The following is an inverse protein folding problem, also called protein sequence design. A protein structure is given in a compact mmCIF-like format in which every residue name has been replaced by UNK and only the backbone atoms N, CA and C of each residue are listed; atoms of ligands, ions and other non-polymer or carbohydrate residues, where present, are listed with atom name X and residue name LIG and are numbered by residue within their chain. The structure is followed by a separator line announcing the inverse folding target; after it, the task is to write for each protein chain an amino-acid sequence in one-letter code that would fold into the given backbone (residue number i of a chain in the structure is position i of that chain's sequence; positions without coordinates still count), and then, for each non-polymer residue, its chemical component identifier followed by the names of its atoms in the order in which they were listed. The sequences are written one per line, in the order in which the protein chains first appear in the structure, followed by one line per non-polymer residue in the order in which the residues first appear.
data_IF_226722265550
#
_entry.id   IF_226722265550
#
_cell.length_a   1.000
_cell.length_b   1.000
_cell.length_c   1.000
_cell.angle_alpha   90.00
_cell.angle_beta   90.00
_cell.angle_gamma   90.00
#
_symmetry.space_group_name_H-M   'P 1'
#
loop_
_entity.id
_entity.type
_entity.pdbx_description
1 polymer ?
#
# COMPACT_ATOMS: atom_id res chain seq x y z
N UNK A 1 -13.53 8.79 11.64
CA UNK A 1 -12.15 8.70 10.26
C UNK A 1 -12.29 7.78 9.59
N UNK A 2 -11.54 8.18 7.90
CA UNK A 2 -12.53 7.31 7.00
C UNK A 2 -11.35 6.73 6.47
N UNK A 3 -10.51 5.69 6.26
CA UNK A 3 -9.35 5.13 5.57
C UNK A 3 -9.75 4.52 4.04
N UNK A 4 -9.16 4.68 3.15
CA UNK A 4 -9.33 3.85 1.97
C UNK A 4 -8.34 3.31 1.57
N UNK A 5 -9.17 1.97 1.01
CA UNK A 5 -7.76 1.17 0.02
C UNK A 5 -8.73 0.97 -1.94
N UNK A 6 -7.30 1.11 -2.18
CA UNK A 6 -7.97 0.76 -3.34
C UNK A 6 -7.75 -0.51 -4.15
N UNK A 7 -8.00 -1.32 -3.08
CA UNK A 7 -8.17 -2.39 -3.26
C UNK A 7 -8.87 -3.16 -3.08
N UNK A 8 -9.85 -4.42 -3.53
CA UNK A 8 -11.29 -4.92 -3.10
C UNK A 8 -11.03 -5.55 -1.76
N UNK A 9 -11.71 -5.67 -0.91
CA UNK A 9 -11.51 -6.65 0.64
C UNK A 9 -11.17 -7.73 0.15
N UNK A 10 -10.12 -8.29 0.71
CA UNK A 10 -9.47 -9.41 0.64
C UNK A 10 -10.33 -10.64 1.46
N UNK A 11 -10.24 -11.47 1.03
CA UNK A 11 -11.15 -12.51 1.44
C UNK A 11 -10.04 -13.44 3.28
N UNK A 12 -11.19 -13.92 3.77
CA UNK A 12 -10.59 -13.95 5.11
C UNK A 12 -9.58 -16.08 4.98
N UNK A 13 -9.98 -16.23 3.53
CA UNK A 13 -9.39 -17.92 3.72
C UNK A 13 -7.99 -17.27 2.38
N UNK A 14 -6.62 -18.35 2.76
CA UNK A 14 -6.10 -18.10 2.05
C UNK A 14 -6.09 -19.06 0.32
N UNK A 15 -6.00 -18.37 -0.82
CA UNK A 15 -6.03 -18.57 -1.92
C UNK A 15 -4.84 -19.38 -2.15
N UNK A 16 -4.92 -20.74 -2.12
CA UNK A 16 -3.56 -21.46 -2.76
C UNK A 16 -3.07 -21.52 -3.85
N UNK A 17 -4.03 -21.01 -4.85
CA UNK A 17 -3.70 -20.58 -6.22
C UNK A 17 -3.27 -19.51 -6.26
N UNK A 18 -3.61 -18.75 -5.73
CA UNK A 18 -2.89 -17.23 -6.28
C UNK A 18 -1.81 -17.12 -5.13
N UNK A 19 -1.95 -17.49 -3.93
CA UNK A 19 -0.99 -17.30 -2.69
C UNK A 19 -0.25 -18.37 -2.28
N UNK A 20 0.12 -19.38 -2.96
CA UNK A 20 0.75 -20.55 -2.63
C UNK A 20 2.14 -20.49 -1.65
N UNK A 21 1.96 -21.51 -0.65
CA UNK A 21 3.11 -21.20 0.08
C UNK A 21 4.14 -21.73 -0.54
N UNK A 22 5.21 -20.79 -0.22
CA UNK A 22 5.96 -19.89 0.82
C UNK A 22 5.41 -18.33 0.76
N UNK A 23 4.22 -18.34 0.40
CA UNK A 23 4.54 -16.64 -0.31
C UNK A 23 3.04 -16.59 0.95
N UNK A 24 2.99 -15.07 1.56
CA UNK A 24 2.66 -14.36 2.86
C UNK A 24 1.31 -14.48 1.93
N UNK A 25 -0.05 -14.68 2.37
CA UNK A 25 -1.44 -14.71 1.81
C UNK A 25 -1.68 -13.13 2.44
N UNK A 26 -2.60 -12.92 1.01
CA UNK A 26 -3.67 -11.59 1.32
C UNK A 26 -4.80 -11.78 1.93
N UNK A 27 -5.00 -11.64 3.42
CA UNK A 27 -5.64 -12.21 4.51
C UNK A 27 -6.60 -10.52 4.43
N UNK A 28 -7.64 -10.43 4.78
CA UNK A 28 -8.41 -9.27 5.68
C UNK A 28 -8.18 -9.34 7.00
N UNK A 29 -7.82 -8.77 7.62
CA UNK A 29 -7.28 -8.43 8.91
C UNK A 29 -7.99 -7.38 9.61
N UNK A 30 -8.27 -7.70 11.08
CA UNK A 30 -8.66 -6.64 11.75
C UNK A 30 -7.53 -6.15 12.49
N UNK A 31 -7.33 -5.23 13.38
CA UNK A 31 -6.39 -4.79 14.38
C UNK A 31 -7.40 -3.76 15.52
N UNK A 32 -6.19 -4.61 16.31
CA UNK A 32 -6.95 -3.68 17.40
C UNK A 32 -7.76 -2.31 17.42
N UNK A 33 -6.89 -1.15 16.80
CA UNK A 33 -7.43 -0.12 16.18
C UNK A 33 -8.32 -0.25 15.69
N UNK A 34 -8.72 -0.62 14.38
CA UNK A 34 -9.90 -0.93 13.51
C UNK A 34 -10.84 -1.70 14.30
N UNK A 35 -10.47 -2.07 15.62
CA UNK A 35 -12.22 -3.06 16.15
C UNK A 35 -12.43 -2.05 17.05
N UNK A 36 -11.28 -0.38 17.93
CA UNK A 36 -12.18 0.35 19.06
C UNK A 36 -12.22 1.45 18.05
N UNK A 37 -11.80 1.31 16.18
CA UNK A 37 -12.94 2.38 15.89
C UNK A 37 -14.11 2.05 15.17
N UNK A 38 -14.19 0.90 15.25
CA UNK A 38 -15.63 0.45 14.82
C UNK A 38 -16.43 0.00 15.76
N UNK A 39 -15.97 0.05 17.04
CA UNK A 39 -17.11 -0.10 18.24
C UNK A 39 -17.35 1.89 18.64
N UNK A 40 -16.00 2.64 18.68
CA UNK A 40 -16.65 3.93 18.87
C UNK A 40 -17.13 4.64 17.49
N UNK A 41 -17.59 3.98 16.54
CA UNK A 41 -18.28 4.14 15.13
C UNK A 41 -17.73 5.42 14.39
N UNK A 42 -16.29 5.17 14.22
CA UNK A 42 -15.33 6.49 14.00
C UNK A 42 -16.08 5.94 12.10
N UNK A 43 -16.21 6.83 11.18
CA UNK A 43 -16.00 6.52 9.50
C UNK A 43 -17.28 6.64 8.85
N UNK A 44 -17.27 8.22 8.76
CA UNK A 44 -19.01 8.63 8.83
C UNK A 44 -19.08 8.34 6.95
N UNK A 45 -18.16 7.95 6.32
CA UNK A 45 -18.21 7.84 4.89
C UNK A 45 -17.78 6.03 4.67
N UNK A 46 -17.46 5.27 5.90
CA UNK A 46 -17.26 3.82 5.34
C UNK A 46 -18.48 2.78 6.18
N UNK A 47 -19.65 3.61 6.70
CA UNK A 47 -21.21 2.76 6.90
C UNK A 47 -21.71 2.50 6.23
N UNK A 48 -21.32 2.94 4.88
CA UNK A 48 -22.21 2.08 3.46
C UNK A 48 -22.85 1.30 3.57
N UNK A 49 -21.82 0.03 4.15
CA UNK A 49 -22.35 -1.41 3.93
C UNK A 49 -22.83 -1.61 5.60
N UNK A 50 -23.13 -1.28 6.20
CA UNK A 50 -23.77 -1.25 8.39
C UNK A 50 -22.63 -2.12 8.97
N UNK A 51 -21.09 -2.51 7.98
CA UNK A 51 -20.30 -3.32 8.76
C UNK A 51 -20.06 -3.06 9.91
N UNK A 52 -19.87 -1.18 10.19
CA UNK A 52 -19.12 -0.48 11.16
C UNK A 52 -17.33 -0.46 10.61
N UNK A 53 -16.67 -0.91 9.60
CA UNK A 53 -15.28 -0.86 9.34
C UNK A 53 -15.72 0.64 8.96
N UNK A 54 -13.76 1.28 9.61
CA UNK A 54 -13.39 2.50 8.95
C UNK A 54 -13.12 2.78 7.91
N UNK A 55 -12.64 1.33 7.26
CA UNK A 55 -12.10 1.44 5.85
C UNK A 55 -13.16 0.92 4.89
N UNK A 56 -13.03 2.22 3.43
CA UNK A 56 -13.48 1.72 2.59
C UNK A 56 -12.63 1.05 1.31
N UNK A 57 -12.83 -0.13 0.89
CA UNK A 57 -12.16 -0.89 -0.16
C UNK A 57 -12.69 -0.54 -1.09
N UNK A 58 -12.05 -1.32 -2.69
CA UNK A 58 -12.73 -0.64 -3.50
C UNK A 58 -12.14 0.71 -4.12
N UNK A 59 -12.17 1.40 -3.49
CA UNK A 59 -12.07 3.06 -4.05
C UNK A 59 -11.36 3.81 -3.88
N UNK A 60 -10.95 5.18 -4.96
CA UNK A 60 -9.79 5.36 -5.76
C UNK A 60 -10.21 7.24 -5.63
N UNK A 61 -9.18 7.67 -4.88
CA UNK A 61 -9.22 9.10 -4.94
C UNK A 61 -9.71 10.14 -6.54
N UNK A 62 -10.21 10.95 -6.72
CA UNK A 62 -10.15 11.63 -7.54
C UNK A 62 -10.10 13.27 -7.51
N UNK A 63 -9.96 13.57 -6.62
CA UNK A 63 -9.88 15.05 -6.24
C UNK A 63 -10.00 15.83 -5.07
N UNK A 64 -9.50 16.79 -4.47
CA UNK A 64 -9.66 17.24 -3.17
C UNK A 64 -10.56 18.37 -3.77
N UNK A 65 -11.26 19.43 -2.91
CA UNK A 65 -12.06 20.63 -2.96
C UNK A 65 -12.34 21.29 -1.40
N UNK A 66 -11.31 22.55 -1.95
CA UNK A 66 -11.24 23.48 -0.79
C UNK A 66 -11.89 24.62 -0.45
N UNK A 67 -11.70 25.29 0.93
CA UNK A 67 -12.72 26.94 0.87
C UNK A 67 -12.48 27.84 -0.07
N UNK A 68 -10.87 28.00 -0.40
CA UNK A 68 -10.40 29.07 -1.16
C UNK A 68 -9.22 29.40 -0.44
N UNK A 69 -9.09 29.09 1.14
CA UNK A 69 -7.83 29.34 1.88
C UNK A 69 -7.04 28.79 2.10
N UNK A 70 -7.19 27.54 1.27
CA UNK A 70 -6.29 26.68 0.77
C UNK A 70 -6.01 25.51 1.84
N UNK A 71 -7.43 25.31 2.28
CA UNK A 71 -7.75 23.85 3.51
C UNK A 71 -9.02 23.15 2.52
N UNK A 72 -8.35 21.71 3.17
CA UNK A 72 -9.31 20.54 2.39
C UNK A 72 -10.61 20.91 2.89
N UNK A 73 -11.65 20.83 2.19
CA UNK A 73 -13.17 20.48 2.89
C UNK A 73 -13.77 19.40 2.32
N UNK A 74 -13.39 18.96 1.31
CA UNK A 74 -13.84 17.46 0.78
C UNK A 74 -12.94 16.81 -0.15
N UNK A 75 -13.54 15.23 0.26
CA UNK A 75 -12.38 14.36 -0.66
C UNK A 75 -13.59 13.72 -1.67
N UNK A 76 -13.16 13.60 -3.24
CA UNK A 76 -14.27 13.22 -4.21
C UNK A 76 -13.14 11.56 -4.61
N UNK A 77 -13.98 11.22 -4.34
CA UNK A 77 -13.57 9.37 -4.93
C UNK A 77 -15.01 8.91 -5.82
N UNK A 78 -14.32 7.40 -6.03
CA UNK A 78 -15.05 6.88 -7.00
C UNK A 78 -14.74 5.59 -6.51
N UNK A 79 -15.40 4.36 -6.88
CA UNK A 79 -15.11 3.25 -6.83
C UNK A 79 -14.36 1.93 -7.82
N UNK A 80 -13.81 1.38 -7.47
CA UNK A 80 -13.07 0.48 -8.76
C UNK A 80 -13.27 -0.52 -8.65
N UNK A 81 -13.07 -1.25 -9.92
CA UNK A 81 -12.86 -2.72 -9.97
C UNK A 81 -11.32 -3.28 -9.26
N UNK A 82 -11.66 -4.44 -9.67
CA UNK A 82 -9.93 -5.42 -9.24
C UNK A 82 -8.80 -4.92 -9.98
N UNK A 83 -8.91 -4.66 -11.14
CA UNK A 83 -8.18 -3.52 -12.21
C UNK A 83 -7.81 -2.06 -11.86
N UNK A 84 -8.91 -1.66 -11.08
CA UNK A 84 -8.88 -0.36 -10.27
C UNK A 84 -9.10 0.50 -11.24
N UNK A 85 -9.92 0.07 -11.92
CA UNK A 85 -10.56 0.82 -12.88
C UNK A 85 -12.13 1.53 -12.78
N UNK A 86 -11.46 3.00 -12.95
CA UNK A 86 -13.13 3.66 -12.06
C UNK A 86 -14.30 2.72 -12.65
N UNK A 87 -15.32 2.81 -11.71
CA UNK A 87 -16.90 2.53 -11.74
C UNK A 87 -17.58 3.93 -12.39
N UNK A 88 -18.02 4.13 -13.37
CA UNK A 88 -19.40 4.91 -13.64
C UNK A 88 -20.89 5.21 -12.83
N UNK A 89 -20.51 6.60 -11.92
CA UNK A 89 -21.89 6.50 -11.40
C UNK A 89 -21.58 6.16 -10.15
N UNK A 90 -20.47 5.60 -9.56
CA UNK A 90 -20.34 5.68 -8.12
C UNK A 90 -18.94 6.95 -7.52
N UNK A 91 -19.30 8.00 -8.08
CA UNK A 91 -18.46 9.49 -7.52
C UNK A 91 -19.52 9.40 -6.47
N UNK A 92 -18.79 9.81 -5.32
CA UNK A 92 -19.30 10.87 -4.40
C UNK A 92 -18.11 11.68 -3.62
N UNK A 93 -19.08 12.10 -2.77
CA UNK A 93 -17.84 13.39 -1.79
C UNK A 93 -18.32 13.25 -0.63
N UNK A 94 -16.88 12.98 -0.09
CA UNK A 94 -16.88 13.14 1.68
C UNK A 94 -16.57 14.20 2.20
N UNK A 95 -17.23 14.72 3.12
CA UNK A 95 -16.74 16.36 3.91
C UNK A 95 -15.25 15.74 4.78
N UNK A 96 -14.72 16.29 3.90
CA UNK A 96 -12.87 16.47 5.19
C UNK A 96 -12.30 17.74 5.16
N UNK A 97 -11.69 18.06 6.56
CA UNK A 97 -10.78 18.76 7.18
C UNK A 97 -9.20 18.56 7.19
N UNK A 98 -9.27 17.18 6.81
CA UNK A 98 -7.89 16.71 6.82
C UNK A 98 -7.70 15.59 6.33
N UNK A 99 -6.42 15.34 5.15
CA UNK A 99 -6.10 14.12 4.48
C UNK A 99 -4.67 13.48 4.92
N UNK A 100 -4.33 12.64 5.71
CA UNK A 100 -3.32 11.64 5.35
C UNK A 100 -3.04 10.93 4.41
N UNK A 101 -1.69 11.39 3.50
CA UNK A 101 -1.49 10.40 2.49
C UNK A 101 -0.14 9.64 2.75
N UNK A 102 -0.75 8.18 2.90
CA UNK A 102 0.04 7.24 3.43
C UNK A 102 0.75 6.43 1.89
N UNK A 103 1.05 7.01 1.16
CA UNK A 103 1.67 6.58 -0.14
C UNK A 103 3.08 5.27 -0.05
N UNK A 104 3.26 4.90 1.07
CA UNK A 104 4.58 4.22 0.75
C UNK A 104 5.75 4.83 0.86
N UNK A 105 7.06 4.29 0.01
CA UNK A 105 8.20 4.22 0.05
C UNK A 105 8.84 3.83 -1.55
N UNK A 106 9.30 4.67 -2.16
CA UNK A 106 10.18 4.14 -3.45
C UNK A 106 10.90 2.99 -3.35
N UNK A 107 11.90 2.87 -2.12
CA UNK A 107 12.67 1.85 -1.99
C UNK A 107 14.03 2.83 -1.28
N UNK A 108 14.61 1.77 -0.71
CA UNK A 108 15.81 2.54 -0.18
C UNK A 108 16.75 3.21 -1.02
N UNK A 109 17.46 3.87 -0.15
CA UNK A 109 18.46 5.25 -0.32
C UNK A 109 19.43 4.60 -0.97
N UNK A 110 20.20 4.51 -2.50
CA UNK A 110 21.13 4.12 -3.38
C UNK A 110 22.43 5.13 -2.36
N UNK A 111 22.30 5.98 -2.36
CA UNK A 111 23.74 6.78 -1.52
C UNK A 111 24.43 6.46 0.08
N UNK A 112 23.12 5.91 1.22
CA UNK A 112 23.62 5.72 2.19
C UNK A 112 24.62 4.51 2.43
N UNK A 113 25.01 3.63 1.30
CA UNK A 113 26.27 2.50 0.89
C UNK A 113 25.55 1.34 1.75
N UNK A 114 24.32 1.16 2.12
CA UNK A 114 23.70 0.03 2.58
C UNK A 114 23.53 -1.01 1.15
N UNK A 115 23.29 -0.47 0.17
CA UNK A 115 22.51 -1.30 -0.94
C UNK A 115 24.02 -1.77 -1.47
N UNK A 116 25.13 -0.79 -2.00
CA UNK A 116 26.42 -1.30 -2.08
C UNK A 116 26.98 -2.86 -0.95
N UNK A 117 27.05 -2.26 0.21
CA UNK A 117 27.18 -3.24 1.05
C UNK A 117 26.95 -4.43 1.38
N UNK A 118 25.30 -4.49 1.29
CA UNK A 118 24.88 -5.86 0.75
C UNK A 118 24.79 -6.78 -0.73
N UNK A 119 25.17 -6.20 -1.91
CA UNK A 119 25.62 -6.54 -3.09
C UNK A 119 24.65 -6.05 -4.00
N UNK A 120 23.18 -5.86 -3.08
CA UNK A 120 22.13 -6.00 -4.00
C UNK A 120 21.97 -5.06 -5.12
N UNK A 121 21.39 -5.18 -6.05
CA UNK A 121 20.79 -4.54 -7.36
C UNK A 121 19.62 -3.85 -7.18
N UNK A 122 19.16 -3.10 -7.55
CA UNK A 122 18.02 -2.50 -7.62
C UNK A 122 17.16 -2.04 -8.94
N UNK A 123 15.91 -2.58 -9.10
CA UNK A 123 15.22 -2.35 -10.02
C UNK A 123 15.09 -0.99 -10.60
N UNK A 124 14.43 -0.74 -11.74
CA UNK A 124 14.38 0.82 -12.36
C UNK A 124 13.42 1.70 -11.38
N UNK A 125 12.39 0.81 -10.96
CA UNK A 125 11.20 1.41 -9.58
C UNK A 125 12.20 1.90 -8.38
N UNK A 126 13.50 1.21 -8.31
CA UNK A 126 14.02 1.58 -6.83
C UNK A 126 13.80 0.26 -5.76
N UNK A 127 13.47 -0.24 -6.36
CA UNK A 127 13.02 -1.53 -5.47
C UNK A 127 14.11 -2.98 -5.44
N UNK A 128 14.14 -3.58 -4.57
CA UNK A 128 15.66 -4.63 -4.73
C UNK A 128 15.22 -5.64 -5.47
N UNK A 129 15.93 -6.10 -6.57
CA UNK A 129 15.96 -7.04 -7.27
C UNK A 129 15.74 -8.25 -6.58
N UNK A 130 15.05 -9.33 -7.48
CA UNK A 130 14.42 -10.44 -6.84
C UNK A 130 14.50 -11.10 -8.28
N UNK A 131 15.17 -12.72 -8.34
CA UNK A 131 14.99 -13.81 -9.20
C UNK A 131 13.18 -14.06 -9.25
N UNK A 132 12.66 -14.75 -10.03
CA UNK A 132 11.60 -15.40 -10.76
C UNK A 132 11.01 -16.35 -9.66
N UNK A 133 11.22 -16.88 -8.75
CA UNK A 133 11.27 -17.59 -7.51
C UNK A 133 11.21 -16.89 -6.29
N UNK A 134 9.50 -17.46 -5.80
CA UNK A 134 8.99 -16.82 -4.79
C UNK A 134 10.26 -16.91 -3.86
N UNK A 135 10.80 -15.46 -3.41
CA UNK A 135 11.36 -15.16 -2.23
C UNK A 135 13.27 -15.47 -1.96
N UNK A 136 13.65 -15.89 -3.28
CA UNK A 136 15.02 -16.09 -3.80
C UNK A 136 15.60 -14.65 -3.93
N UNK A 137 16.82 -13.74 -2.93
CA UNK A 137 17.69 -13.15 -3.93
C UNK A 137 18.29 -13.61 -4.97
N UNK A 138 18.46 -12.80 -6.08
CA UNK A 138 19.52 -12.79 -7.05
C UNK A 138 20.61 -14.13 -6.72
N UNK A 139 20.32 -15.30 -7.33
CA UNK A 139 21.68 -15.95 -7.28
C UNK A 139 23.14 -15.19 -7.81
N UNK A 140 23.79 -14.37 -7.48
CA UNK A 140 24.67 -13.39 -8.11
C UNK A 140 24.82 -12.14 -6.96
N UNK A 141 24.18 -11.98 -6.29
CA UNK A 141 24.32 -11.11 -4.92
C UNK A 141 25.79 -11.55 -4.11
N UNK A 142 27.17 -11.60 -4.73
CA UNK A 142 28.50 -12.33 -3.79
C UNK A 142 28.80 -11.12 -3.31
N UNK A 143 29.13 -11.27 -1.78
CA UNK A 143 29.36 -10.02 -1.48
C UNK A 143 31.61 -10.10 -1.38
N UNK A 144 32.07 -10.00 -2.92
CA UNK A 144 32.95 -9.79 -2.90
C UNK A 144 33.79 -9.24 -3.86
N UNK A 145 34.20 -7.73 -3.51
CA UNK A 145 35.30 -7.25 -4.36
C UNK A 145 35.78 -6.22 -3.38
N UNK A 146 36.60 -6.70 -1.96
CA UNK A 146 37.62 -6.24 -1.57
C UNK A 146 38.76 -6.43 -2.20
N UNK A 147 39.52 -5.09 -2.95
CA UNK A 147 40.42 -4.54 -3.37
C UNK A 147 41.86 -5.25 -2.24
N UNK A 148 42.50 -6.35 -2.25
CA UNK A 148 43.43 -6.36 -1.65
C UNK A 148 44.71 -5.77 -2.36
N UNK A 149 44.97 -4.84 -1.19
CA UNK A 149 46.07 -4.23 -1.51
C UNK A 149 46.96 -4.62 -1.94
N UNK A 150 47.61 -4.60 -3.25
CA UNK A 150 48.86 -4.82 -3.66
C UNK A 150 49.93 -3.98 -3.44
N UNK A 151 50.85 -4.05 -2.44
CA UNK A 151 52.20 -3.96 -1.60
C UNK A 151 53.21 -4.75 -2.12
N UNK A 152 53.99 -4.21 -3.39
CA UNK A 152 55.52 -4.46 -3.82
C UNK A 152 55.65 -5.79 -4.52
#
# INVERSE_FOLDING_TARGET
MTQLDIYVRPGDERDEEADPWPTYPKLYRSSAAHEEARELRMGAAADADGDGDVRVFAASTLRFSGDGEGRVRALHLVEVDAGRRAVAGTERMVPTDLVLLALGFSGPDPGDGLVAQLGVELEERGTVARDGGSGRMCEGCSPRGMPLGGSR
#
